data_IF_348441474934
#
_entry.id   IF_348441474934
#
_cell.length_a   1.000
_cell.length_b   1.000
_cell.length_c   1.000
_cell.angle_alpha   90.00
_cell.angle_beta   90.00
_cell.angle_gamma   90.00
#
_symmetry.space_group_name_H-M   'P 1'
#
loop_
_entity.id
_entity.type
_entity.pdbx_description
1 polymer ?
#
# COMPACT_ATOMS: atom_id res chain seq x y z
N UNK A 1 -4.88 -4.52 -2.98
CA UNK A 1 -6.19 -4.35 -2.13
C UNK A 1 -7.19 -3.81 -2.43
N UNK A 2 -7.97 -4.67 -2.46
CA UNK A 2 -9.46 -4.53 -3.18
C UNK A 2 -10.26 -4.47 -1.98
N UNK A 3 -10.70 -2.91 -1.61
CA UNK A 3 -11.46 -3.20 -1.31
C UNK A 3 -12.27 -1.56 -2.22
N UNK A 4 -13.38 -1.98 -2.90
CA UNK A 4 -13.93 -0.48 -3.45
C UNK A 4 -14.75 -1.90 -4.94
N UNK A 5 -14.28 -3.00 -4.97
CA UNK A 5 -14.78 -3.34 -5.77
C UNK A 5 -15.75 -4.11 -5.32
N UNK A 6 -17.05 -4.28 -6.18
CA UNK A 6 -17.89 -5.31 -5.34
C UNK A 6 -18.20 -6.37 -6.18
N UNK A 7 -16.79 -7.23 -6.11
CA UNK A 7 -16.65 -8.55 -6.68
C UNK A 7 -16.47 -9.39 -5.28
N UNK A 8 -17.32 -10.32 -5.16
CA UNK A 8 -17.43 -11.10 -3.87
C UNK A 8 -16.21 -12.11 -4.04
N UNK A 9 -15.34 -11.46 -3.35
CA UNK A 9 -14.35 -12.72 -2.66
C UNK A 9 -14.65 -14.21 -2.71
N UNK A 10 -15.85 -14.38 -2.57
CA UNK A 10 -16.14 -15.79 -2.96
C UNK A 10 -16.02 -16.20 -4.36
N UNK A 11 -16.64 -15.15 -5.01
CA UNK A 11 -16.59 -15.70 -6.95
C UNK A 11 -14.92 -16.20 -6.81
N UNK A 12 -13.96 -15.58 -6.13
CA UNK A 12 -12.67 -16.26 -6.72
C UNK A 12 -12.52 -17.47 -6.00
N UNK A 13 -13.09 -17.81 -5.06
CA UNK A 13 -12.61 -19.11 -4.52
C UNK A 13 -13.10 -20.42 -4.69
N UNK A 14 -14.32 -20.21 -6.16
CA UNK A 14 -14.59 -21.16 -6.74
C UNK A 14 -14.44 -21.49 -7.41
N UNK A 15 -13.68 -20.74 -8.43
CA UNK A 15 -13.05 -20.93 -9.92
C UNK A 15 -11.57 -21.98 -9.98
N UNK A 16 -10.77 -22.15 -8.83
CA UNK A 16 -9.55 -22.48 -8.63
C UNK A 16 -8.90 -22.91 -8.09
N UNK A 17 -8.95 -24.35 -8.25
CA UNK A 17 -7.37 -24.89 -7.34
C UNK A 17 -5.90 -24.62 -7.39
N UNK A 18 -6.27 -23.54 -7.17
CA UNK A 18 -4.82 -22.68 -7.55
C UNK A 18 -3.80 -22.08 -6.28
N UNK A 19 -2.56 -22.29 -6.27
CA UNK A 19 -2.09 -21.66 -5.47
C UNK A 19 -2.29 -20.05 -5.31
N UNK A 20 -2.71 -19.50 -4.37
CA UNK A 20 -2.65 -17.95 -4.11
C UNK A 20 -1.55 -17.14 -3.95
N UNK A 21 -1.24 -16.12 -4.95
CA UNK A 21 -0.14 -15.38 -4.46
C UNK A 21 -0.69 -13.98 -3.82
N UNK A 22 -0.56 -13.62 -2.79
CA UNK A 22 -0.55 -12.56 -1.79
C UNK A 22 0.85 -11.64 -1.51
N UNK A 23 0.34 -10.51 -2.09
CA UNK A 23 1.63 -9.44 -2.29
C UNK A 23 1.07 -7.97 -1.17
N UNK A 24 1.79 -8.10 -0.07
CA UNK A 24 1.51 -7.69 0.87
C UNK A 24 2.73 -6.22 1.17
N UNK A 25 2.36 -5.08 0.45
CA UNK A 25 3.26 -3.83 0.65
C UNK A 25 3.26 -2.84 1.94
N UNK A 26 2.00 -3.54 1.76
CA UNK A 26 2.34 -1.51 2.74
C UNK A 26 1.24 -1.72 4.25
N UNK A 27 1.46 -2.94 4.63
CA UNK A 27 0.97 -3.80 6.23
C UNK A 27 1.37 -2.68 7.08
N UNK A 28 0.24 -2.04 7.94
CA UNK A 28 0.48 -1.24 8.96
C UNK A 28 0.58 0.02 8.36
N UNK A 29 0.08 0.30 7.01
CA UNK A 29 0.39 1.95 6.64
C UNK A 29 -1.44 2.07 6.35
N UNK A 30 -2.05 0.89 6.48
CA UNK A 30 -3.19 1.32 5.62
C UNK A 30 -4.42 1.58 7.35
N UNK A 31 -3.99 0.96 8.51
CA UNK A 31 -4.81 1.79 9.78
C UNK A 31 -3.97 1.77 10.67
N UNK A 32 -2.63 1.57 10.46
CA UNK A 32 -1.90 1.71 11.80
C UNK A 32 -1.84 0.56 12.50
N UNK A 33 -2.85 -0.44 12.07
CA UNK A 33 -2.43 -1.73 13.13
C UNK A 33 -2.15 -3.08 12.08
N UNK A 34 -0.99 -3.61 12.49
CA UNK A 34 -0.43 -4.58 11.70
C UNK A 34 -1.12 -5.84 11.55
N UNK A 35 -1.80 -5.91 13.00
CA UNK A 35 -3.05 -7.32 12.31
C UNK A 35 -4.42 -7.28 11.79
N UNK A 36 -4.76 -6.04 11.56
CA UNK A 36 -5.84 -5.39 11.03
C UNK A 36 -5.74 -5.45 9.55
N UNK A 37 -4.77 -4.88 9.19
CA UNK A 37 -3.91 -4.69 7.62
C UNK A 37 -3.31 -5.95 7.33
N UNK A 38 -3.23 -7.35 7.87
CA UNK A 38 -2.68 -8.86 7.59
C UNK A 38 -4.17 -9.58 7.42
N UNK A 39 -5.42 -8.93 7.77
CA UNK A 39 -6.76 -9.66 8.00
C UNK A 39 -6.91 -10.32 6.39
N UNK A 40 -6.55 -10.28 5.01
CA UNK A 40 -6.46 -10.81 4.27
C UNK A 40 -5.39 -12.25 4.21
N UNK A 41 -4.41 -11.90 4.40
CA UNK A 41 -3.82 -13.31 4.57
C UNK A 41 -4.31 -14.61 5.69
N UNK A 42 -4.60 -13.72 6.87
CA UNK A 42 -5.32 -14.26 7.98
C UNK A 42 -6.78 -15.24 7.22
N UNK A 43 -7.74 -14.46 6.79
CA UNK A 43 -8.74 -14.96 5.95
C UNK A 43 -8.32 -16.45 4.68
N UNK A 44 -7.50 -16.12 3.97
CA UNK A 44 -7.24 -17.07 3.48
C UNK A 44 -6.47 -18.38 3.80
N UNK A 45 -5.64 -18.71 4.52
CA UNK A 45 -5.26 -19.57 5.30
C UNK A 45 -6.51 -19.99 6.85
N UNK A 46 -6.63 -18.92 7.25
CA UNK A 46 -7.61 -19.59 8.79
C UNK A 46 -9.10 -19.90 8.19
N UNK A 47 -9.74 -19.19 7.15
CA UNK A 47 -10.88 -19.28 7.17
C UNK A 47 -11.38 -20.55 5.73
N UNK A 48 -10.63 -19.71 4.74
CA UNK A 48 -10.61 -20.65 3.34
C UNK A 48 -9.51 -21.77 3.59
N UNK A 49 -8.53 -22.09 4.47
CA UNK A 49 -8.15 -23.08 4.62
C UNK A 49 -7.06 -23.60 3.76
N UNK A 50 -6.67 -22.43 2.99
CA UNK A 50 -6.21 -21.93 0.97
C UNK A 50 -4.40 -22.35 1.80
N UNK A 51 -3.59 -22.76 0.51
CA UNK A 51 -2.17 -23.10 0.52
C UNK A 51 -2.24 -21.65 -0.25
N UNK A 52 -1.66 -20.97 0.47
CA UNK A 52 -0.65 -19.58 -0.25
C UNK A 52 0.87 -19.21 -0.06
N UNK A 53 1.36 -18.92 -0.96
CA UNK A 53 2.22 -17.99 -1.13
C UNK A 53 2.03 -16.22 -1.00
N UNK A 54 2.58 -15.57 0.29
CA UNK A 54 2.45 -14.13 0.57
C UNK A 54 3.70 -13.88 0.26
N UNK A 55 4.35 -12.66 -0.24
CA UNK A 55 5.08 -11.69 -0.62
C UNK A 55 5.16 -10.39 0.30
N UNK A 56 5.71 -9.92 1.10
CA UNK A 56 5.75 -9.23 2.22
C UNK A 56 6.93 -7.90 1.32
N UNK A 57 6.77 -6.67 1.36
CA UNK A 57 8.13 -6.59 1.15
C UNK A 57 8.48 -5.25 2.12
N UNK A 58 9.46 -5.28 2.99
CA UNK A 58 10.13 -4.10 3.99
C UNK A 58 10.79 -2.24 3.59
N UNK A 59 9.98 -2.48 2.32
CA UNK A 59 10.75 -1.49 1.81
C UNK A 59 10.10 0.07 1.97
N UNK A 60 8.49 -0.31 2.37
CA UNK A 60 7.71 0.69 2.85
C UNK A 60 7.82 0.96 4.43
N UNK A 61 7.64 -0.60 5.56
CA UNK A 61 7.49 -0.22 7.20
C UNK A 61 8.44 -0.28 7.53
N UNK A 62 9.79 -0.58 7.23
CA UNK A 62 11.08 -0.38 7.62
C UNK A 62 11.84 1.18 7.03
N UNK A 63 11.16 1.28 6.35
CA UNK A 63 12.12 2.08 5.37
C UNK A 63 13.39 1.47 4.44
N UNK A 64 13.02 0.61 4.10
CA UNK A 64 14.53 -0.03 3.75
C UNK A 64 14.27 -0.17 1.78
N UNK A 65 14.33 1.04 1.29
CA UNK A 65 13.91 0.98 0.20
C UNK A 65 15.34 0.41 -0.64
N UNK A 66 16.01 0.75 -0.44
CA UNK A 66 17.51 0.34 -1.09
C UNK A 66 17.81 -0.84 -0.86
N UNK A 67 17.98 -1.15 0.62
CA UNK A 67 18.31 -2.88 0.69
C UNK A 67 17.53 -3.99 -0.29
N UNK A 68 16.36 -4.05 -0.67
CA UNK A 68 15.68 -4.90 -1.51
C UNK A 68 15.02 -5.98 -0.56
N UNK A 69 15.13 -5.77 1.11
CA UNK A 69 14.61 -6.79 1.72
C UNK A 69 13.04 -6.84 1.65
N UNK A 70 12.78 -8.36 1.69
CA UNK A 70 11.41 -8.57 1.64
C UNK A 70 11.05 -10.30 2.64
N UNK A 71 9.74 -10.60 2.51
CA UNK A 71 9.89 -11.92 3.34
C UNK A 71 8.57 -12.83 2.50
N UNK A 72 9.36 -13.75 2.05
CA UNK A 72 8.73 -14.90 1.44
C UNK A 72 7.79 -15.93 2.13
N UNK A 73 6.62 -15.49 2.91
CA UNK A 73 6.17 -16.98 3.58
C UNK A 73 5.29 -17.74 2.54
N UNK A 74 5.43 -19.08 2.59
CA UNK A 74 4.63 -20.34 2.02
C UNK A 74 4.06 -21.11 2.90
N UNK A 75 2.38 -21.03 2.96
CA UNK A 75 1.69 -22.00 3.89
C UNK A 75 1.11 -22.80 2.69
N UNK A 76 1.17 -24.26 3.41
CA UNK A 76 1.10 -25.47 2.74
C UNK A 76 -0.11 -26.24 4.25
N UNK A 77 -0.74 -26.92 3.35
CA UNK A 77 -1.89 -27.95 3.87
C UNK A 77 -0.87 -29.11 4.81
N UNK A 78 0.07 -29.41 3.80
CA UNK A 78 0.54 -30.68 4.45
C UNK A 78 1.91 -30.54 5.12
N UNK A 79 2.22 -31.07 5.93
CA UNK A 79 3.57 -30.43 7.20
C UNK A 79 4.53 -31.34 5.97
N UNK A 80 4.47 -31.98 5.67
CA UNK A 80 5.81 -33.43 4.94
C UNK A 80 6.29 -32.93 3.99
N UNK A 81 5.28 -31.59 3.11
CA UNK A 81 6.06 -31.28 1.98
C UNK A 81 7.20 -29.92 2.44
N UNK A 82 6.98 -29.70 3.51
CA UNK A 82 7.78 -28.12 3.96
C UNK A 82 9.41 -28.64 3.67
N UNK A 83 10.29 -29.23 3.84
CA UNK A 83 10.95 -29.56 3.34
C UNK A 83 11.62 -30.03 2.04
N UNK A 84 10.83 -30.41 1.02
CA UNK A 84 10.80 -30.27 -0.32
C UNK A 84 10.77 -29.19 -0.86
N UNK A 85 9.30 -28.33 -0.40
CA UNK A 85 8.97 -26.80 -1.06
C UNK A 85 10.61 -26.02 -0.89
N UNK A 86 10.60 -25.72 0.56
CA UNK A 86 11.76 -25.55 0.71
C UNK A 86 13.04 -25.44 0.02
N UNK A 87 13.88 -27.01 -0.19
CA UNK A 87 14.54 -26.99 -1.32
C UNK A 87 14.36 -26.44 -2.45
N UNK A 88 13.47 -26.71 -2.89
CA UNK A 88 13.10 -26.24 -4.87
C UNK A 88 12.94 -25.21 -4.63
N UNK A 89 12.35 -23.99 -3.35
CA UNK A 89 12.28 -22.63 -3.57
C UNK A 89 14.02 -22.22 -3.49
N UNK A 90 14.86 -22.84 -2.65
CA UNK A 90 15.84 -22.65 -2.35
C UNK A 90 17.00 -22.68 -4.19
N UNK A 91 16.60 -23.78 -4.95
CA UNK A 91 16.99 -24.12 -6.17
C UNK A 91 16.83 -23.04 -7.09
N UNK A 92 15.48 -22.68 -7.20
CA UNK A 92 14.58 -21.18 -7.58
C UNK A 92 15.93 -20.09 -7.49
N UNK A 93 15.72 -19.80 -6.24
CA UNK A 93 16.61 -18.62 -5.50
C UNK A 93 18.35 -18.86 -6.11
N UNK A 94 19.07 -19.55 -6.27
CA UNK A 94 19.90 -19.88 -6.61
C UNK A 94 19.92 -19.85 -8.37
N UNK A 95 19.16 -20.22 -9.06
CA UNK A 95 19.23 -19.90 -10.29
C UNK A 95 18.97 -18.81 -11.00
N UNK A 96 18.10 -17.66 -10.18
CA UNK A 96 17.70 -16.88 -10.00
C UNK A 96 18.87 -15.43 -9.85
N UNK A 97 19.58 -14.93 -8.38
CA UNK A 97 20.45 -14.46 -8.64
C UNK A 97 21.04 -14.80 -7.25
N UNK A 98 21.46 -16.20 -6.94
CA UNK A 98 22.28 -16.93 -6.26
C UNK A 98 22.10 -16.62 -4.65
N UNK A 99 22.02 -15.43 -4.37
CA UNK A 99 21.57 -14.83 -2.69
C UNK A 99 21.26 -13.83 -2.52
N UNK A 100 20.02 -13.56 -2.08
CA UNK A 100 20.08 -12.21 -1.52
C UNK A 100 20.90 -11.65 -0.96
N UNK A 101 21.07 -10.00 -0.72
CA UNK A 101 21.56 -9.14 0.36
C UNK A 101 20.86 -9.36 1.55
N UNK A 102 22.19 -9.65 2.60
CA UNK A 102 21.85 -10.06 3.96
C UNK A 102 21.21 -9.05 4.71
N UNK A 103 21.83 -7.86 4.51
CA UNK A 103 21.77 -6.56 5.31
C UNK A 103 20.72 -6.48 5.99
N UNK A 104 19.52 -6.13 5.00
CA UNK A 104 18.29 -5.45 5.47
C UNK A 104 17.56 -6.34 6.15
N UNK A 105 17.89 -7.81 5.41
CA UNK A 105 16.97 -9.20 6.26
C UNK A 105 17.40 -8.78 8.48
N UNK A 106 18.72 -8.57 8.14
CA UNK A 106 19.20 -8.60 9.72
C UNK A 106 18.30 -7.11 10.43
N UNK A 107 18.74 -6.01 9.86
CA UNK A 107 18.03 -4.86 10.32
C UNK A 107 16.62 -5.31 10.65
N UNK A 108 15.62 -5.71 9.83
CA UNK A 108 14.35 -6.50 9.75
C UNK A 108 14.26 -7.62 11.29
N UNK A 109 15.29 -8.14 11.17
CA UNK A 109 15.23 -9.63 12.61
C UNK A 109 15.62 -8.86 13.86
N UNK A 110 16.84 -7.92 13.69
CA UNK A 110 16.87 -7.46 15.12
C UNK A 110 15.94 -6.39 15.61
N UNK A 111 14.84 -5.82 15.09
CA UNK A 111 13.74 -5.27 15.27
C UNK A 111 12.45 -5.84 15.46
N UNK A 112 12.34 -7.15 14.83
CA UNK A 112 11.50 -7.83 15.36
C UNK A 112 11.13 -8.98 15.72
N UNK A 113 12.79 -9.26 16.57
CA UNK A 113 13.34 -10.12 17.53
C UNK A 113 13.82 -9.30 19.35
N UNK A 114 13.46 -8.08 19.02
CA UNK A 114 13.49 -7.19 20.41
C UNK A 114 12.13 -6.33 20.66
N UNK A 115 11.39 -7.43 22.11
CA UNK A 115 10.10 -6.21 22.33
C UNK A 115 10.38 -5.33 22.29
N UNK A 116 11.24 -4.29 22.95
CA UNK A 116 11.26 -2.86 22.98
C UNK A 116 11.68 -2.20 21.78
N UNK A 117 12.45 -2.84 20.48
CA UNK A 117 11.85 -2.14 19.20
C UNK A 117 11.02 -2.16 18.84
N UNK A 118 10.46 -3.44 18.57
CA UNK A 118 9.34 -3.66 18.21
C UNK A 118 7.97 -3.36 18.62
N UNK A 119 8.31 -2.52 19.61
CA UNK A 119 7.55 -1.95 20.36
C UNK A 119 6.74 -0.55 19.71
N UNK A 120 8.25 -0.16 19.78
CA UNK A 120 8.84 1.00 19.31
C UNK A 120 8.22 1.63 17.64
N UNK A 121 8.63 0.13 16.79
CA UNK A 121 8.46 0.12 15.48
C UNK A 121 6.87 -0.15 15.34
N UNK A 122 6.05 -0.49 15.83
CA UNK A 122 4.87 -0.32 16.17
C UNK A 122 3.89 0.90 16.31
N UNK A 123 4.92 1.73 17.21
CA UNK A 123 4.11 2.84 17.32
C UNK A 123 4.38 4.42 16.24
N UNK A 124 5.89 4.06 15.60
CA UNK A 124 6.16 4.72 14.79
C UNK A 124 5.33 4.35 13.19
N UNK A 125 5.02 3.52 13.03
CA UNK A 125 4.20 2.83 11.85
C UNK A 125 2.47 3.52 12.22
N UNK A 126 1.81 3.12 13.44
CA UNK A 126 0.48 3.85 14.12
C UNK A 126 0.51 5.29 13.64
N UNK A 127 1.78 6.49 13.87
CA UNK A 127 2.49 7.60 14.19
C UNK A 127 1.63 7.97 12.29
N UNK A 128 2.86 7.25 11.84
CA UNK A 128 2.75 7.64 10.37
C UNK A 128 1.58 7.37 9.46
N UNK A 129 1.05 5.66 9.84
CA UNK A 129 -0.81 5.82 9.17
C UNK A 129 -1.83 6.82 9.42
N UNK A 130 -1.49 7.36 10.89
CA UNK A 130 -2.74 8.71 11.24
C UNK A 130 -2.38 9.55 10.67
N UNK A 131 -0.99 10.29 10.29
CA UNK A 131 -0.77 11.41 9.48
C UNK A 131 -1.16 10.93 8.01
N UNK A 132 -1.09 10.40 7.83
CA UNK A 132 -1.88 9.69 6.33
C UNK A 132 -3.34 9.93 6.15
N UNK A 133 -3.76 9.13 6.72
CA UNK A 133 -5.39 9.18 7.49
C UNK A 133 -5.83 10.88 7.47
N UNK A 134 -5.21 11.40 8.38
CA UNK A 134 -5.22 12.92 8.61
C UNK A 134 -5.39 13.03 7.23
N UNK A 135 -4.07 13.96 6.47
CA UNK A 135 -3.95 14.39 5.26
C UNK A 135 -5.20 14.08 4.18
N UNK A 136 -5.44 12.45 4.48
CA UNK A 136 -6.69 12.72 3.68
C UNK A 136 -7.88 12.52 3.76
N UNK A 137 -8.22 13.32 4.58
CA UNK A 137 -9.67 13.74 5.80
C UNK A 137 -9.35 15.08 5.26
N UNK A 138 -8.33 16.11 5.52
CA UNK A 138 -8.13 17.33 5.67
C UNK A 138 -8.19 17.73 3.89
N UNK A 139 -7.18 17.04 2.98
CA UNK A 139 -7.72 17.63 1.65
C UNK A 139 -8.76 17.58 0.73
N UNK A 140 -9.93 16.14 1.77
CA UNK A 140 -11.26 16.32 1.29
C UNK A 140 -11.93 17.19 1.67
N UNK A 141 -12.05 17.36 3.27
CA UNK A 141 -12.56 18.41 3.65
C UNK A 141 -12.65 19.83 2.68
N UNK A 142 -10.99 20.34 3.06
CA UNK A 142 -10.57 21.64 1.95
C UNK A 142 -11.06 21.46 0.39
N UNK A 143 -11.21 20.10 -0.35
CA UNK A 143 -11.91 20.69 -1.39
C UNK A 143 -12.79 20.94 -1.51
N UNK A 144 -13.55 20.51 -0.40
CA UNK A 144 -15.36 20.07 -0.70
C UNK A 144 -15.75 21.82 -0.05
N UNK A 145 -14.76 22.65 0.51
CA UNK A 145 -14.99 23.72 1.43
C UNK A 145 -14.96 24.79 0.29
N UNK A 146 -13.69 24.45 -0.76
CA UNK A 146 -13.66 25.23 -2.08
C UNK A 146 -15.15 25.07 -2.55
N UNK A 147 -15.96 24.50 -2.86
CA UNK A 147 -16.70 23.88 -3.35
C UNK A 147 -16.14 23.35 -4.97
N UNK A 148 -15.03 22.85 -4.87
CA UNK A 148 -14.44 22.02 -5.84
C UNK A 148 -15.61 20.95 -6.54
N UNK A 149 -15.79 21.22 -7.88
CA UNK A 149 -16.40 20.28 -8.62
C UNK A 149 -16.29 18.88 -8.22
N UNK A 150 -17.52 17.82 -8.50
CA UNK A 150 -17.44 16.71 -8.56
C UNK A 150 -17.13 15.88 -7.22
N UNK A 151 -17.24 14.75 -7.13
CA UNK A 151 -17.31 13.79 -5.42
C UNK A 151 -15.77 13.68 -5.08
N UNK A 152 -15.58 13.88 -4.03
CA UNK A 152 -14.07 13.69 -3.44
C UNK A 152 -13.88 12.37 -2.39
N UNK A 153 -14.84 11.46 -2.02
CA UNK A 153 -15.46 10.67 -1.06
C UNK A 153 -13.99 9.67 -1.57
N UNK A 154 -13.79 9.32 -2.33
CA UNK A 154 -12.27 8.42 -3.16
C UNK A 154 -11.22 8.75 -2.53
N UNK A 155 -10.98 9.96 -2.07
CA UNK A 155 -10.09 10.10 -1.21
C UNK A 155 -9.66 9.36 0.20
N UNK A 156 -10.95 9.56 0.94
CA UNK A 156 -11.32 9.15 2.03
C UNK A 156 -11.66 7.89 2.16
N UNK A 157 -11.86 6.92 0.94
CA UNK A 157 -12.45 5.67 0.69
C UNK A 157 -11.26 4.67 0.20
N UNK A 158 -9.95 5.15 -0.15
CA UNK A 158 -8.55 4.73 -0.48
C UNK A 158 -7.72 4.60 0.87
N UNK A 159 -7.39 3.61 0.82
CA UNK A 159 -6.01 2.96 1.82
C UNK A 159 -4.64 3.45 1.41
N UNK A 160 -3.89 3.32 2.47
CA UNK A 160 -2.34 3.15 2.48
C UNK A 160 -1.69 4.48 1.54
N UNK A 161 -0.70 4.71 1.59
CA UNK A 161 0.20 5.53 1.13
C UNK A 161 -0.35 6.31 -0.61
N UNK A 162 -0.90 5.88 -1.30
CA UNK A 162 -1.24 6.60 -2.79
C UNK A 162 -2.80 6.78 -2.69
N UNK A 163 -3.12 7.83 -3.25
CA UNK A 163 -4.34 7.89 -3.61
C UNK A 163 -4.81 8.43 -5.21
N UNK A 164 -5.72 8.01 -6.13
CA UNK A 164 -5.84 8.53 -6.86
C UNK A 164 -6.97 9.58 -6.81
N UNK A 165 -6.69 10.36 -7.45
CA UNK A 165 -7.50 11.93 -7.35
C UNK A 165 -8.50 11.81 -8.53
N UNK A 166 -8.61 10.85 -9.53
CA UNK A 166 -9.57 11.35 -10.57
C UNK A 166 -9.69 12.35 -11.71
N UNK A 167 -8.30 13.04 -11.31
CA UNK A 167 -8.20 13.79 -12.69
C UNK A 167 -7.67 13.81 -13.95
N UNK A 168 -8.00 14.38 -14.75
CA UNK A 168 -7.66 14.07 -15.99
C UNK A 168 -6.19 14.12 -16.53
N UNK A 169 -5.91 13.68 -17.36
CA UNK A 169 -4.31 14.04 -17.75
C UNK A 169 -4.19 15.28 -18.25
N UNK A 170 -4.62 16.11 -18.36
CA UNK A 170 -4.82 17.05 -18.81
C UNK A 170 -5.19 18.24 -17.27
N UNK A 171 -5.80 17.80 -16.34
CA UNK A 171 -5.31 18.74 -15.36
C UNK A 171 -4.06 18.16 -14.57
N UNK A 172 -3.47 17.04 -14.81
CA UNK A 172 -2.39 16.57 -14.17
C UNK A 172 -1.35 17.37 -14.92
N UNK A 173 -1.10 17.49 -16.23
CA UNK A 173 -0.36 18.07 -16.47
C UNK A 173 -0.26 19.67 -16.34
N UNK A 174 -1.52 20.66 -16.17
CA UNK A 174 -1.54 21.84 -15.46
C UNK A 174 -0.48 21.42 -13.68
N UNK A 175 -1.26 20.89 -13.15
CA UNK A 175 -0.38 20.70 -11.79
C UNK A 175 1.06 20.49 -12.14
N UNK A 176 1.60 19.77 -13.04
CA UNK A 176 2.41 19.69 -13.02
C UNK A 176 3.69 20.47 -13.56
N UNK A 177 3.20 21.48 -14.96
CA UNK A 177 3.70 22.87 -15.30
C UNK A 177 3.63 23.67 -14.75
N UNK A 178 2.06 24.06 -14.64
CA UNK A 178 1.99 25.35 -14.02
C UNK A 178 1.91 25.65 -12.23
N UNK A 179 1.53 24.61 -11.38
CA UNK A 179 1.63 24.62 -10.28
C UNK A 179 3.12 23.75 -9.70
N UNK A 180 3.67 23.03 -10.54
CA UNK A 180 5.20 22.43 -10.03
C UNK A 180 4.44 21.13 -8.86
N UNK A 181 3.13 20.55 -8.73
CA UNK A 181 2.74 19.86 -8.41
C UNK A 181 3.43 18.34 -9.25
N UNK A 182 4.00 17.38 -8.40
CA UNK A 182 4.57 16.33 -9.03
C UNK A 182 4.07 15.08 -9.09
N UNK A 183 2.95 14.81 -9.91
CA UNK A 183 1.95 13.47 -9.60
C UNK A 183 2.38 12.57 -11.05
N UNK A 184 1.33 11.24 -10.84
CA UNK A 184 1.34 10.84 -11.98
C UNK A 184 0.52 11.12 -13.35
N UNK A 185 0.59 10.95 -14.55
CA UNK A 185 -0.53 11.73 -15.63
C UNK A 185 -1.67 10.78 -15.68
N UNK A 186 -1.88 9.89 -14.82
CA UNK A 186 -3.00 9.16 -14.24
C UNK A 186 -3.73 9.32 -12.92
N UNK A 187 -3.37 10.92 -12.46
CA UNK A 187 -3.91 11.23 -11.13
C UNK A 187 -3.38 10.29 -10.24
N UNK A 188 -2.51 9.41 -10.27
CA UNK A 188 -1.95 8.84 -8.82
C UNK A 188 -1.23 9.89 -8.32
N UNK A 189 -1.33 10.03 -6.73
CA UNK A 189 -0.28 10.94 -6.01
C UNK A 189 0.21 10.44 -4.66
N UNK A 190 0.89 10.48 -4.11
CA UNK A 190 1.53 10.03 -3.07
C UNK A 190 1.05 10.96 -1.91
N UNK A 191 0.49 10.56 -0.63
CA UNK A 191 -0.39 11.22 0.39
C UNK A 191 1.00 11.29 1.15
N UNK A 192 1.99 10.63 1.19
CA UNK A 192 2.92 10.49 2.11
C UNK A 192 4.08 12.35 1.63
N UNK A 193 3.86 12.96 0.76
CA UNK A 193 3.98 14.14 0.09
C UNK A 193 2.96 15.09 0.88
N UNK A 194 1.87 14.86 1.35
CA UNK A 194 0.86 16.18 1.45
C UNK A 194 1.25 16.31 2.91
N UNK A 195 1.12 17.57 3.38
CA UNK A 195 1.71 18.01 4.89
C UNK A 195 1.16 19.20 4.72
N UNK A 196 0.59 19.04 6.47
CA UNK A 196 -0.27 21.00 7.01
C UNK A 196 0.15 22.06 5.96
N UNK A 197 1.47 22.25 6.16
CA UNK A 197 2.33 23.22 5.58
C UNK A 197 2.05 23.21 3.87
N UNK A 198 1.73 21.99 3.13
CA UNK A 198 1.24 22.03 1.75
C UNK A 198 -0.08 21.80 1.15
N UNK A 199 -1.24 21.66 2.15
CA UNK A 199 -2.13 21.18 2.03
C UNK A 199 -3.01 22.06 1.46
N UNK A 200 -3.11 23.39 1.76
CA UNK A 200 -3.92 24.56 1.28
C UNK A 200 -3.35 24.78 -0.66
N UNK A 201 -2.01 24.91 -0.48
CA UNK A 201 -1.78 25.26 -2.12
C UNK A 201 -2.09 23.63 -2.89
N UNK A 202 -2.25 22.41 -2.73
CA UNK A 202 -2.63 21.30 -2.97
C UNK A 202 -3.92 21.53 -3.62
N UNK A 203 -4.94 22.02 -2.38
CA UNK A 203 -6.44 21.71 -2.80
C UNK A 203 -6.48 23.17 -3.61
N UNK A 204 -5.87 24.21 -3.10
CA UNK A 204 -6.35 25.12 -4.13
C UNK A 204 -5.80 25.25 -5.43
N UNK A 205 -4.98 24.79 -5.80
CA UNK A 205 -4.39 24.06 -7.40
C UNK A 205 -4.77 23.16 -7.58
N UNK A 206 -5.38 22.34 -7.33
CA UNK A 206 -6.46 20.92 -7.78
C UNK A 206 -8.11 21.54 -8.24
N UNK A 207 -7.99 22.61 -7.14
CA UNK A 207 -9.57 23.26 -7.15
C UNK A 207 -9.36 24.68 -8.97
N UNK A 208 -8.42 24.98 -9.29
CA UNK A 208 -8.47 25.56 -10.43
C UNK A 208 -8.32 24.65 -11.43
N UNK A 209 -7.50 23.63 -11.20
CA UNK A 209 -7.33 22.73 -12.38
C UNK A 209 -8.60 22.22 -12.77
N UNK A 210 -9.52 21.58 -11.65
CA UNK A 210 -10.92 21.28 -12.25
C UNK A 210 -11.65 21.95 -12.74
N UNK A 211 -11.55 23.61 -12.35
CA UNK A 211 -12.53 24.41 -12.58
C UNK A 211 -12.18 25.04 -14.34
N UNK A 212 -10.70 24.69 -14.33
CA UNK A 212 -10.24 25.64 -15.79
C UNK A 212 -10.53 24.79 -16.94
N UNK A 213 -10.81 22.70 -16.30
CA UNK A 213 -11.21 22.07 -16.83
C UNK A 213 -12.16 21.21 -17.94
N UNK A 214 -13.03 21.31 -16.23
CA UNK A 214 -14.47 21.11 -16.59
C UNK A 214 -15.06 22.13 -16.90
N UNK A 215 -14.67 23.37 -17.03
CA UNK A 215 -16.13 24.52 -18.04
C UNK A 215 -15.47 24.61 -19.32
N UNK A 216 -14.66 23.34 -20.17
CA UNK A 216 -15.27 23.01 -21.31
C UNK A 216 -15.60 22.47 -21.90
N UNK A 217 -16.18 21.65 -21.34
CA UNK A 217 -17.37 20.86 -21.17
C UNK A 217 -18.65 20.72 -21.54
#
# INVERSE_FOLDING_TARGET
MIEGSNYPIKAISSLWNYTFIIIAFYLGFASGDLDADAWAVRYFVNERKMEIFCSQSFSKNFGLYNERAGNLTVVVKNPSVVANTKSQLTLVVRGMYSNPPAHGARVVEKVLNSDSLFAEWKNNIKTMAGRIIAMRKELRDKLESLGTPGSWNHITDQIGMFSFTGLSPEMCEFLLKEKHIYLLKNGRISMCGVTPGNLDYLANSINEAVNKFQSRL
#
